data_IF_407948729794
#
_entry.id   IF_407948729794
#
_cell.length_a   1.000
_cell.length_b   1.000
_cell.length_c   1.000
_cell.angle_alpha   90.00
_cell.angle_beta   90.00
_cell.angle_gamma   90.00
#
_symmetry.space_group_name_H-M   'P 1'
#
loop_
_entity.id
_entity.type
_entity.pdbx_description
1 polymer ?
#
# COMPACT_ATOMS: atom_id res chain seq x y z
N UNK A 1 -47.13 2.76 -15.11
CA UNK A 1 -47.27 1.81 -14.29
C UNK A 1 -46.52 1.95 -12.98
N UNK A 2 -45.48 2.18 -12.53
CA UNK A 2 -44.60 2.93 -11.05
C UNK A 2 -45.45 3.88 -10.45
N UNK A 3 -46.09 4.79 -11.17
CA UNK A 3 -46.76 5.61 -9.80
C UNK A 3 -47.69 5.29 -9.53
N UNK A 4 -49.18 4.49 -10.03
CA UNK A 4 -50.10 3.55 -9.09
C UNK A 4 -49.39 2.49 -8.56
N UNK A 5 -48.27 2.19 -8.46
CA UNK A 5 -48.10 1.26 -7.71
C UNK A 5 -47.64 1.69 -6.00
N UNK A 6 -46.85 2.87 -6.49
CA UNK A 6 -46.51 3.77 -5.38
C UNK A 6 -47.42 4.82 -4.72
N UNK A 7 -48.41 4.85 -5.02
CA UNK A 7 -49.62 5.57 -4.18
C UNK A 7 -50.52 4.75 -3.74
N UNK A 8 -50.58 3.03 -4.29
CA UNK A 8 -51.29 2.11 -3.74
C UNK A 8 -50.40 2.24 -2.21
N UNK A 9 -48.92 1.87 -2.29
CA UNK A 9 -47.94 1.57 -1.31
C UNK A 9 -48.22 2.43 0.13
N UNK A 10 -47.97 3.74 -0.39
CA UNK A 10 -48.37 4.64 0.34
C UNK A 10 -49.58 5.22 1.26
N UNK A 11 -50.44 4.94 0.01
CA UNK A 11 -51.85 4.54 1.06
C UNK A 11 -51.89 3.52 1.96
N UNK A 12 -51.86 2.96 1.46
CA UNK A 12 -51.40 1.59 2.52
C UNK A 12 -50.59 1.60 4.12
N UNK A 13 -50.05 2.46 4.01
CA UNK A 13 -49.13 3.07 5.01
C UNK A 13 -50.13 3.80 5.68
N UNK A 14 -50.93 4.71 5.38
CA UNK A 14 -51.35 5.85 5.69
C UNK A 14 -52.15 5.33 6.47
N UNK A 15 -53.06 4.69 5.95
CA UNK A 15 -54.37 3.15 6.39
C UNK A 15 -53.89 2.69 7.75
N UNK A 16 -52.56 2.43 8.20
CA UNK A 16 -52.03 1.57 9.35
C UNK A 16 -51.73 2.61 10.20
N UNK A 17 -51.54 3.99 9.63
CA UNK A 17 -51.06 4.88 10.73
C UNK A 17 -52.35 5.60 11.60
N UNK A 18 -53.79 5.92 10.55
CA UNK A 18 -55.15 6.00 10.91
C UNK A 18 -55.34 5.18 12.13
N UNK A 19 -55.51 4.47 12.29
CA UNK A 19 -56.00 3.59 13.61
C UNK A 19 -55.41 3.95 14.64
N UNK A 20 -53.44 3.91 14.84
CA UNK A 20 -52.69 4.48 15.55
C UNK A 20 -52.59 6.36 15.88
N UNK A 21 -53.49 7.17 15.22
CA UNK A 21 -53.85 8.49 15.61
C UNK A 21 -55.43 8.73 16.30
N UNK A 22 -56.04 7.37 15.62
CA UNK A 22 -57.63 7.85 16.42
C UNK A 22 -57.76 6.97 17.64
N UNK A 23 -56.90 5.80 18.00
CA UNK A 23 -56.74 5.37 19.31
C UNK A 23 -56.27 6.68 20.18
N UNK A 24 -54.96 7.20 19.74
CA UNK A 24 -54.01 8.36 20.32
C UNK A 24 -54.92 9.08 21.01
N UNK A 25 -56.22 10.15 20.13
CA UNK A 25 -57.07 10.86 20.66
C UNK A 25 -58.15 10.73 21.24
N UNK A 26 -58.36 8.90 21.08
CA UNK A 26 -59.74 8.44 21.89
C UNK A 26 -58.93 7.91 23.10
N UNK A 27 -58.13 8.20 23.73
CA UNK A 27 -58.01 7.48 24.77
C UNK A 27 -58.29 8.44 26.23
N UNK A 28 -58.30 9.60 25.96
CA UNK A 28 -58.51 10.73 27.19
C UNK A 28 -60.10 10.56 27.50
N UNK A 29 -61.17 9.83 26.37
CA UNK A 29 -62.39 9.98 26.77
C UNK A 29 -62.56 8.25 26.58
N UNK A 30 -61.47 7.32 27.00
CA UNK A 30 -62.27 5.98 27.24
C UNK A 30 -62.49 5.36 28.98
N UNK A 31 -63.44 6.05 29.42
CA UNK A 31 -63.70 6.07 30.83
C UNK A 31 -63.29 4.65 31.29
N UNK A 32 -63.57 3.70 30.71
CA UNK A 32 -62.46 2.23 31.41
C UNK A 32 -61.16 2.01 31.58
N UNK A 33 -60.88 2.95 31.87
CA UNK A 33 -58.69 2.79 32.33
C UNK A 33 -58.74 3.57 33.42
N UNK A 34 -59.43 3.63 34.65
CA UNK A 34 -59.00 4.29 35.81
C UNK A 34 -57.97 4.38 36.58
N UNK A 35 -56.88 3.66 35.74
CA UNK A 35 -55.70 3.99 36.34
C UNK A 35 -54.75 4.96 35.19
N UNK A 36 -54.21 6.08 35.78
CA UNK A 36 -52.96 7.00 35.45
C UNK A 36 -52.06 6.38 34.83
N UNK A 37 -51.67 4.81 35.26
CA UNK A 37 -50.11 4.33 34.83
C UNK A 37 -50.76 3.56 33.52
N UNK A 38 -51.87 3.03 33.63
CA UNK A 38 -52.55 2.33 32.46
C UNK A 38 -52.79 3.51 31.33
N UNK A 39 -53.34 4.39 31.59
CA UNK A 39 -53.50 5.49 30.04
C UNK A 39 -51.77 5.84 29.97
N UNK A 40 -51.22 6.11 30.81
CA UNK A 40 -49.84 6.81 30.14
C UNK A 40 -49.15 5.51 29.50
N UNK A 41 -48.73 4.03 30.19
CA UNK A 41 -48.43 3.04 29.00
C UNK A 41 -49.04 2.75 28.15
N UNK A 42 -50.45 2.56 27.79
CA UNK A 42 -51.13 2.97 26.58
C UNK A 42 -51.06 3.62 25.24
N UNK A 43 -50.72 5.17 26.05
CA UNK A 43 -50.36 6.64 25.22
C UNK A 43 -48.86 6.21 24.74
N UNK A 44 -48.10 5.45 25.40
CA UNK A 44 -46.59 5.37 24.73
C UNK A 44 -46.72 4.09 23.68
N UNK A 45 -47.15 3.32 24.29
CA UNK A 45 -47.77 2.39 22.74
C UNK A 45 -47.89 2.57 21.72
N UNK A 46 -49.07 3.56 21.67
CA UNK A 46 -49.93 4.13 21.00
C UNK A 46 -48.82 5.06 19.79
N UNK A 47 -47.96 5.91 20.53
CA UNK A 47 -46.93 6.94 19.76
C UNK A 47 -45.64 5.78 19.49
N UNK A 48 -45.47 4.35 20.08
CA UNK A 48 -44.34 3.39 19.65
C UNK A 48 -44.93 2.99 18.96
N UNK A 49 -46.15 2.47 18.17
CA UNK A 49 -46.63 1.98 16.98
C UNK A 49 -46.61 3.11 15.60
N UNK A 50 -47.37 4.03 16.20
CA UNK A 50 -47.16 5.34 14.91
C UNK A 50 -45.55 5.62 14.65
N UNK A 51 -44.68 5.62 15.67
CA UNK A 51 -43.09 5.83 14.60
C UNK A 51 -42.94 4.60 13.70
N UNK A 52 -43.48 3.39 14.46
CA UNK A 52 -43.05 1.91 13.78
C UNK A 52 -43.51 1.95 12.26
N UNK A 53 -44.91 2.57 12.24
CA UNK A 53 -45.36 2.50 10.80
C UNK A 53 -44.29 3.77 10.02
N UNK A 54 -43.81 4.69 10.81
CA UNK A 54 -43.59 6.00 10.15
C UNK A 54 -42.19 5.63 9.26
N UNK A 55 -41.31 4.55 10.26
CA UNK A 55 -40.35 4.09 9.65
C UNK A 55 -40.69 3.02 8.54
N UNK A 56 -41.33 2.18 9.17
CA UNK A 56 -41.83 1.56 7.57
C UNK A 56 -42.32 1.83 6.52
N UNK A 57 -42.94 3.30 6.41
CA UNK A 57 -43.51 3.84 5.25
C UNK A 57 -42.15 4.83 4.87
N UNK A 58 -40.72 5.53 5.62
CA UNK A 58 -39.83 5.68 5.07
C UNK A 58 -39.03 4.47 4.35
N UNK A 59 -38.69 3.29 4.96
CA UNK A 59 -38.40 2.42 4.30
C UNK A 59 -39.24 1.88 3.25
N UNK A 60 -40.19 1.95 2.84
CA UNK A 60 -41.04 1.84 1.47
C UNK A 60 -40.97 2.68 0.67
N UNK A 61 -40.64 3.56 0.61
CA UNK A 61 -39.98 4.60 -0.20
C UNK A 61 -38.46 4.73 -0.67
N UNK A 62 -37.45 4.52 0.75
CA UNK A 62 -36.02 3.93 0.07
C UNK A 62 -36.38 2.64 -0.86
N UNK A 63 -36.78 1.92 -0.71
CA UNK A 63 -37.08 0.51 -1.74
C UNK A 63 -37.36 0.91 -3.09
N UNK A 64 -38.34 1.91 -3.44
CA UNK A 64 -38.82 2.69 -4.36
C UNK A 64 -37.29 3.14 -5.24
N UNK A 65 -36.42 3.85 -4.68
CA UNK A 65 -35.76 4.45 -4.80
C UNK A 65 -34.23 3.65 -5.81
N UNK A 66 -34.93 1.95 -5.28
CA UNK A 66 -33.45 1.09 -5.23
C UNK A 66 -33.24 0.86 -6.84
N UNK A 67 -32.41 1.44 -7.50
CA UNK A 67 -31.53 1.00 -8.70
C UNK A 67 -30.50 0.00 -8.38
N UNK A 68 -30.10 -0.67 -9.37
CA UNK A 68 -29.07 -1.66 -9.22
C UNK A 68 -27.62 -1.08 -8.63
N UNK A 69 -27.12 0.22 -8.94
CA UNK A 69 -26.33 0.76 -8.49
C UNK A 69 -26.00 1.49 -6.91
N UNK A 70 -27.24 1.42 -6.61
CA UNK A 70 -27.66 1.89 -5.16
C UNK A 70 -28.23 0.98 -4.09
N UNK A 71 -28.37 0.11 -4.86
CA UNK A 71 -28.57 -1.03 -3.99
C UNK A 71 -27.76 -1.16 -2.13
N UNK A 72 -26.81 -1.07 -2.73
CA UNK A 72 -25.73 -0.69 -0.79
C UNK A 72 -25.94 -0.02 -0.32
N UNK A 73 -26.01 1.54 -1.10
CA UNK A 73 -26.31 2.51 -0.14
C UNK A 73 -27.45 2.48 0.80
N UNK A 74 -28.35 2.48 -0.31
CA UNK A 74 -29.79 2.00 0.04
C UNK A 74 -30.16 1.30 1.60
N UNK A 75 -29.20 -0.16 1.61
CA UNK A 75 -28.93 -0.71 2.87
C UNK A 75 -28.60 -0.17 3.61
N UNK A 76 -27.28 0.76 3.69
CA UNK A 76 -26.74 1.41 4.69
C UNK A 76 -27.88 2.21 5.57
N UNK A 77 -28.76 3.08 4.54
CA UNK A 77 -29.79 4.39 5.10
C UNK A 77 -31.00 3.06 5.76
N UNK A 78 -31.27 1.94 5.03
CA UNK A 78 -32.49 1.73 5.92
C UNK A 78 -31.52 0.76 7.29
N UNK A 79 -30.48 0.22 7.66
CA UNK A 79 -29.60 0.26 8.99
C UNK A 79 -30.06 1.36 9.71
N UNK A 80 -29.58 2.16 9.54
CA UNK A 80 -29.59 3.67 9.92
C UNK A 80 -30.78 4.24 10.62
N UNK A 81 -31.73 4.39 9.60
CA UNK A 81 -33.12 4.22 10.01
C UNK A 81 -33.73 3.33 10.97
N UNK A 82 -33.05 2.25 11.18
CA UNK A 82 -34.05 1.18 12.26
C UNK A 82 -33.59 1.33 13.18
N UNK A 83 -32.09 1.55 13.18
CA UNK A 83 -31.60 1.52 14.94
C UNK A 83 -31.71 2.96 15.16
N UNK A 84 -31.72 3.84 14.44
CA UNK A 84 -32.49 5.37 15.29
C UNK A 84 -33.46 5.07 15.58
N UNK A 85 -34.62 5.31 14.58
CA UNK A 85 -35.85 4.40 15.00
C UNK A 85 -36.25 3.69 16.45
N UNK A 86 -35.39 2.69 16.00
CA UNK A 86 -35.35 1.75 17.67
C UNK A 86 -35.27 2.47 18.96
N UNK A 87 -33.94 3.10 18.49
CA UNK A 87 -33.51 3.82 20.12
C UNK A 87 -34.77 5.00 20.50
N UNK A 88 -35.57 5.57 19.12
CA UNK A 88 -36.66 6.69 19.64
C UNK A 88 -37.49 5.99 19.93
N UNK A 89 -38.23 4.78 19.55
CA UNK A 89 -39.28 3.69 20.69
C UNK A 89 -38.65 3.55 21.62
N UNK A 90 -37.94 3.09 21.80
CA UNK A 90 -37.53 2.81 23.30
C UNK A 90 -37.35 3.81 24.27
N UNK A 91 -36.96 4.79 23.82
CA UNK A 91 -37.03 6.04 24.32
C UNK A 91 -38.00 6.47 25.24
N UNK A 92 -39.51 6.03 23.97
CA UNK A 92 -40.73 6.55 24.48
C UNK A 92 -41.47 5.42 25.25
N UNK A 93 -40.91 4.59 25.00
CA UNK A 93 -41.18 3.45 26.11
C UNK A 93 -40.76 3.45 27.36
N UNK A 94 -39.59 3.83 27.51
CA UNK A 94 -39.14 3.74 29.01
C UNK A 94 -39.07 5.33 29.69
N UNK A 95 -39.86 6.45 29.04
CA UNK A 95 -40.23 7.60 29.34
C UNK A 95 -38.89 8.35 29.63
N UNK A 96 -37.42 8.02 28.41
CA UNK A 96 -36.12 8.60 29.04
C UNK A 96 -36.67 9.61 27.39
N UNK A 97 -35.50 10.67 27.40
CA UNK A 97 -35.32 11.76 26.05
C UNK A 97 -34.79 10.67 25.16
N UNK A 98 -34.81 10.29 23.80
CA UNK A 98 -33.49 10.34 22.57
C UNK A 98 -32.62 10.62 23.32
N UNK A 99 -31.85 11.81 23.57
CA UNK A 99 -30.84 12.31 23.57
C UNK A 99 -29.89 11.73 24.54
N UNK A 100 -30.73 11.41 25.73
CA UNK A 100 -29.83 10.59 26.90
C UNK A 100 -29.38 9.04 26.38
N UNK A 101 -30.44 8.40 25.84
CA UNK A 101 -29.66 6.99 25.09
C UNK A 101 -28.82 6.87 24.10
N UNK A 102 -28.71 8.27 23.30
CA UNK A 102 -27.77 8.54 22.59
C UNK A 102 -26.76 8.83 22.94
N UNK A 103 -26.82 9.41 23.78
CA UNK A 103 -25.63 10.29 24.77
C UNK A 103 -24.80 8.87 25.57
N UNK A 104 -25.68 8.55 26.29
CA UNK A 104 -24.81 6.94 27.00
C UNK A 104 -24.40 5.38 25.57
N UNK A 105 -25.34 5.40 24.47
CA UNK A 105 -25.29 4.54 23.72
C UNK A 105 -24.03 5.25 22.89
N UNK A 106 -23.58 6.76 22.63
CA UNK A 106 -22.41 7.30 21.73
C UNK A 106 -21.07 6.81 23.02
N UNK A 107 -20.92 7.21 24.44
CA UNK A 107 -20.15 7.12 25.21
C UNK A 107 -19.54 5.72 25.52
N UNK A 108 -20.57 4.66 25.53
CA UNK A 108 -20.27 3.45 25.42
C UNK A 108 -19.38 2.83 24.12
N UNK A 109 -20.12 3.13 23.23
CA UNK A 109 -19.12 2.74 21.77
C UNK A 109 -18.38 3.34 21.40
N UNK A 110 -18.07 4.90 21.90
CA UNK A 110 -16.12 5.23 22.01
C UNK A 110 -15.63 4.56 22.94
N UNK A 111 -15.57 3.61 24.06
CA UNK A 111 -15.10 3.16 25.32
C UNK A 111 -14.60 1.61 24.08
N UNK A 112 -15.76 1.45 23.38
CA UNK A 112 -15.51 0.05 22.89
C UNK A 112 -14.59 0.35 21.47
N UNK A 113 -15.01 1.67 20.90
CA UNK A 113 -14.16 1.90 19.95
C UNK A 113 -12.60 1.92 19.91
N UNK A 114 -11.91 2.90 21.36
CA UNK A 114 -10.95 2.67 21.93
C UNK A 114 -10.20 1.21 21.81
N UNK A 115 -11.02 0.66 22.72
CA UNK A 115 -10.63 -0.15 23.22
C UNK A 115 -10.22 -1.68 21.96
N UNK A 116 -11.02 -1.51 20.61
CA UNK A 116 -10.77 -2.12 19.76
C UNK A 116 -10.38 -1.60 18.47
N UNK A 117 -9.76 -0.55 18.47
CA UNK A 117 -9.25 0.32 17.71
C UNK A 117 -7.95 -0.18 16.86
N UNK A 118 -7.03 -0.85 17.45
CA UNK A 118 -5.95 -1.92 16.73
C UNK A 118 -6.24 -3.07 16.44
N UNK A 119 -7.36 -3.62 16.61
CA UNK A 119 -7.83 -4.87 16.05
C UNK A 119 -8.45 -4.38 14.73
N UNK A 120 -9.46 -3.51 15.10
CA UNK A 120 -9.95 -3.10 13.47
C UNK A 120 -8.62 -2.22 12.70
N UNK A 121 -7.88 -1.81 13.32
CA UNK A 121 -7.02 -1.32 12.21
C UNK A 121 -6.22 -2.58 11.52
N UNK A 122 -5.77 -3.46 12.22
CA UNK A 122 -5.08 -4.44 11.95
C UNK A 122 -5.85 -5.49 10.59
N UNK A 123 -7.51 -5.51 11.16
CA UNK A 123 -8.69 -6.37 10.20
C UNK A 123 -8.35 -5.51 8.95
N UNK A 124 -8.23 -4.08 8.68
CA UNK A 124 -8.53 -3.48 7.62
C UNK A 124 -7.09 -3.57 6.94
N UNK A 125 -6.13 -3.20 7.75
CA UNK A 125 -5.09 -3.22 6.90
C UNK A 125 -4.31 -4.77 6.69
N UNK A 126 -4.95 -5.77 6.72
CA UNK A 126 -4.87 -7.15 6.61
C UNK A 126 -5.30 -7.15 5.25
N UNK A 127 -7.43 -6.96 5.40
CA UNK A 127 -8.07 -6.85 3.72
C UNK A 127 -6.94 -6.10 3.07
N UNK A 128 -6.58 -5.29 2.98
CA UNK A 128 -5.85 -4.07 1.99
C UNK A 128 -4.97 -4.56 1.83
N UNK A 129 -3.80 -5.22 2.45
CA UNK A 129 -2.61 -6.37 2.17
C UNK A 129 -2.95 -7.07 0.89
N UNK A 130 -3.65 -7.85 1.21
CA UNK A 130 -4.55 -8.58 0.46
C UNK A 130 -5.23 -8.39 -1.20
N UNK A 131 -6.29 -7.66 -0.34
CA UNK A 131 -7.13 -6.97 -1.92
C UNK A 131 -6.49 -5.99 -2.77
N UNK A 132 -4.70 -5.47 -2.72
CA UNK A 132 -4.29 -5.03 -3.14
C UNK A 132 -3.43 -5.63 -3.94
N UNK A 133 -3.02 -6.86 -3.26
CA UNK A 133 -2.08 -7.51 -3.77
C UNK A 133 -0.29 -7.06 -3.21
N UNK A 134 -0.42 -6.53 -2.23
CA UNK A 134 0.68 -5.53 -1.78
C UNK A 134 1.74 -6.86 -1.37
N UNK A 135 1.41 -7.75 -0.79
CA UNK A 135 2.20 -8.82 0.15
C UNK A 135 1.42 -10.42 0.03
N UNK A 136 2.17 -10.85 -0.57
CA UNK A 136 1.70 -12.55 -0.71
C UNK A 136 2.82 -13.10 0.33
N UNK A 137 2.32 -14.78 0.62
CA UNK A 137 3.31 -15.59 1.63
C UNK A 137 4.54 -15.79 0.66
N UNK A 138 5.47 -15.78 1.12
CA UNK A 138 6.98 -16.40 -0.05
C UNK A 138 7.49 -14.72 -0.36
N UNK A 139 6.79 -13.86 -0.42
CA UNK A 139 7.81 -12.46 -0.75
C UNK A 139 8.37 -12.54 0.13
N UNK A 140 9.83 -12.40 -0.40
CA UNK A 140 10.82 -11.13 0.27
C UNK A 140 10.84 -9.33 0.67
N UNK A 141 10.71 -9.52 1.50
CA UNK A 141 10.22 -8.00 2.21
C UNK A 141 11.18 -7.32 2.62
N UNK A 142 11.84 -6.33 3.08
CA UNK A 142 12.67 -5.24 3.33
C UNK A 142 11.62 -3.97 3.80
N UNK A 143 11.32 -3.78 5.36
CA UNK A 143 11.43 -2.57 6.03
C UNK A 143 12.31 -1.58 6.14
N UNK A 144 12.00 -0.25 5.84
CA UNK A 144 12.61 0.74 5.86
C UNK A 144 13.65 0.99 7.21
N UNK A 145 12.91 0.71 8.25
CA UNK A 145 13.93 0.77 9.22
C UNK A 145 15.19 -0.58 10.14
N UNK A 146 15.06 -1.33 8.79
CA UNK A 146 15.75 -2.61 9.20
C UNK A 146 15.00 -3.44 9.97
N UNK A 147 13.87 -3.27 10.43
CA UNK A 147 13.72 -4.34 11.72
C UNK A 147 13.11 -5.78 11.18
N UNK A 148 12.38 -5.61 9.64
CA UNK A 148 12.57 -7.34 8.87
C UNK A 148 13.15 -6.85 7.59
N UNK A 149 14.18 -7.95 7.62
CA UNK A 149 14.34 -8.20 6.26
C UNK A 149 14.49 -9.71 5.75
N UNK A 150 13.62 -10.40 4.63
CA UNK A 150 13.60 -11.91 4.80
C UNK A 150 12.31 -12.00 4.44
N UNK A 151 11.87 -13.28 4.27
CA UNK A 151 10.54 -14.43 3.59
C UNK A 151 9.64 -13.82 4.80
N UNK A 152 8.52 -13.76 3.93
CA UNK A 152 7.14 -14.16 4.47
C UNK A 152 6.54 -14.95 4.91
N UNK A 153 6.46 -15.43 5.85
CA UNK A 153 6.28 -17.14 6.11
C UNK A 153 4.59 -16.96 6.34
N UNK A 154 3.44 -16.19 7.43
CA UNK A 154 2.75 -16.26 7.31
C UNK A 154 1.69 -15.15 7.57
N UNK A 155 0.76 -14.77 6.88
CA UNK A 155 -0.02 -13.39 6.97
C UNK A 155 -1.58 -13.34 7.80
N UNK A 156 -1.20 -13.15 8.90
CA UNK A 156 -2.71 -13.59 9.61
C UNK A 156 -3.29 -12.44 9.83
N UNK A 157 -4.61 -12.05 10.27
CA UNK A 157 -5.60 -11.05 10.93
C UNK A 157 -4.99 -9.74 11.14
N UNK A 158 -4.11 -10.07 12.54
CA UNK A 158 -3.04 -9.26 13.32
C UNK A 158 -1.48 -9.41 12.93
N UNK A 159 -0.70 -10.30 12.19
CA UNK A 159 0.23 -10.61 12.56
C UNK A 159 0.78 -10.82 10.76
N UNK A 160 2.06 -10.39 10.57
CA UNK A 160 2.52 -10.99 9.57
C UNK A 160 3.89 -11.46 9.86
N UNK A 161 4.24 -12.69 9.89
CA UNK A 161 5.75 -13.35 10.33
C UNK A 161 6.48 -13.25 9.15
N UNK A 162 7.85 -12.30 9.75
CA UNK A 162 8.77 -12.88 8.57
C UNK A 162 10.00 -13.52 8.93
N UNK A 163 10.68 -14.00 8.02
CA UNK A 163 11.80 -14.87 8.62
C UNK A 163 13.30 -14.71 7.93
N UNK A 164 13.93 -13.56 8.70
CA UNK A 164 14.88 -12.81 8.74
C UNK A 164 15.55 -13.83 8.08
N UNK A 165 17.22 -13.01 7.08
CA UNK A 165 18.37 -14.12 6.30
C UNK A 165 19.40 -14.60 7.81
N UNK A 166 19.49 -14.30 9.33
CA UNK A 166 19.78 -14.96 10.06
C UNK A 166 19.11 -15.53 10.84
N UNK A 167 17.86 -16.05 10.36
CA UNK A 167 16.87 -17.37 10.51
C UNK A 167 16.18 -17.09 12.12
N UNK A 168 16.36 -15.40 12.04
CA UNK A 168 15.48 -14.99 13.22
C UNK A 168 13.67 -14.69 12.62
N UNK A 169 12.88 -14.41 13.35
CA UNK A 169 11.23 -14.37 13.28
C UNK A 169 11.08 -12.73 13.61
N UNK A 170 10.86 -12.22 12.97
CA UNK A 170 9.95 -10.72 13.09
C UNK A 170 8.77 -10.94 12.78
N UNK A 171 8.15 -10.32 13.78
CA UNK A 171 6.58 -10.39 13.77
C UNK A 171 5.98 -9.02 13.35
N UNK A 172 5.12 -8.91 12.43
CA UNK A 172 5.10 -7.18 12.56
C UNK A 172 3.53 -6.94 12.19
N UNK A 173 2.51 -5.96 12.93
CA UNK A 173 1.15 -5.82 12.59
C UNK A 173 1.05 -5.23 11.41
N UNK A 174 0.03 -6.01 10.20
CA UNK A 174 -0.16 -5.60 8.96
C UNK A 174 -0.95 -4.31 8.86
N UNK A 175 -1.09 -3.62 9.79
CA UNK A 175 -1.23 -1.99 9.92
C UNK A 175 -0.03 -1.18 9.56
N UNK A 176 1.45 -1.33 10.33
CA UNK A 176 2.85 -1.44 10.00
C UNK A 176 3.15 -0.96 8.48
N UNK A 177 2.94 -2.41 8.04
CA UNK A 177 2.96 -2.36 6.34
C UNK A 177 2.29 -1.54 5.46
N UNK A 178 1.26 -1.21 5.99
CA UNK A 178 0.47 -0.56 4.61
C UNK A 178 0.86 1.29 5.30
N UNK A 179 1.23 1.94 6.80
CA UNK A 179 1.30 3.14 6.95
C UNK A 179 2.99 3.16 6.88
N UNK A 180 3.69 2.44 6.76
CA UNK A 180 5.00 2.77 6.39
C UNK A 180 5.66 1.71 5.15
N UNK A 181 7.00 2.64 4.08
CA UNK A 181 7.25 1.95 3.60
C UNK A 181 7.81 0.87 3.85
N UNK A 182 7.56 0.08 2.51
CA UNK A 182 8.51 -1.60 2.66
C UNK A 182 9.16 -1.62 1.47
N UNK A 183 10.20 -2.33 1.37
CA UNK A 183 10.89 -2.91 -0.26
C UNK A 183 9.90 -3.73 -0.18
N UNK A 184 9.07 -4.59 -1.80
CA UNK A 184 8.49 -5.85 -1.99
C UNK A 184 9.96 -6.39 -3.08
N UNK A 185 10.77 -7.23 -2.82
CA UNK A 185 11.56 -7.68 -4.03
C UNK A 185 10.62 -8.84 -4.93
N UNK A 186 9.56 -9.04 -5.07
CA UNK A 186 8.92 -9.82 -5.77
C UNK A 186 8.99 -9.65 -7.88
N UNK A 187 8.97 -8.45 -7.17
CA UNK A 187 9.23 -7.24 -8.60
C UNK A 187 10.61 -7.05 -9.45
N UNK A 188 11.38 -7.63 -8.72
CA UNK A 188 12.89 -7.55 -8.97
C UNK A 188 12.92 -9.41 -9.47
N UNK A 189 12.47 -10.49 -8.62
CA UNK A 189 12.11 -11.82 -9.19
C UNK A 189 11.41 -12.36 -10.03
N UNK A 190 10.56 -11.24 -10.39
CA UNK A 190 9.94 -11.53 -11.90
C UNK A 190 10.43 -10.20 -13.17
N UNK A 191 11.52 -9.52 -12.72
CA UNK A 191 11.57 -8.92 -13.79
C UNK A 191 13.11 -9.63 -14.43
N UNK A 192 13.60 -8.76 -15.47
CA UNK A 192 14.48 -9.65 -16.25
C UNK A 192 16.35 -9.91 -15.36
N UNK A 193 16.13 -9.18 -14.42
CA UNK A 193 17.18 -9.32 -13.81
C UNK A 193 17.83 -8.66 -12.26
N UNK A 194 18.86 -8.43 -11.63
CA UNK A 194 18.60 -8.21 -10.71
C UNK A 194 19.84 -6.36 -10.76
N UNK A 195 19.59 -6.04 -10.03
CA UNK A 195 20.62 -4.39 -10.32
C UNK A 195 21.58 -4.43 -9.66
N UNK A 196 22.71 -4.01 -10.40
CA UNK A 196 24.22 -3.72 -9.50
C UNK A 196 24.16 -2.44 -9.92
N UNK A 197 24.57 -1.56 -8.42
CA UNK A 197 24.69 -0.18 -8.24
C UNK A 197 25.78 0.18 -7.74
N UNK A 198 26.93 -0.02 -8.37
CA UNK A 198 28.08 0.42 -7.46
C UNK A 198 29.09 1.32 -7.96
N UNK A 199 30.06 1.92 -7.36
CA UNK A 199 30.97 3.12 -7.83
C UNK A 199 32.23 2.96 -7.71
N UNK A 200 33.21 2.95 -8.80
CA UNK A 200 35.03 3.11 -9.05
C UNK A 200 35.27 4.31 -8.64
N UNK A 201 35.95 5.10 -7.21
CA UNK A 201 36.54 5.84 -7.11
C UNK A 201 38.12 6.24 -7.85
N UNK A 202 38.40 6.89 -9.19
CA UNK A 202 39.24 7.06 -9.55
C UNK A 202 40.18 8.66 -8.77
N UNK A 203 41.47 7.87 -9.08
CA UNK A 203 42.39 9.42 -7.96
C UNK A 203 42.57 10.22 -9.56
N UNK A 204 42.15 11.51 -9.08
CA UNK A 204 41.54 12.71 -10.16
C UNK A 204 42.85 13.12 -10.47
N UNK A 205 44.46 13.19 -9.46
CA UNK A 205 45.70 13.72 -10.41
C UNK A 205 46.08 12.69 -11.18
N UNK A 206 45.47 11.57 -11.60
CA UNK A 206 45.94 10.55 -13.02
C UNK A 206 44.81 11.08 -13.97
N UNK A 207 43.95 11.72 -13.81
CA UNK A 207 43.13 11.81 -15.55
C UNK A 207 44.50 12.87 -15.60
N UNK A 208 44.03 12.36 -17.07
CA UNK A 208 44.93 13.09 -18.10
C UNK A 208 44.33 13.19 -19.82
N UNK A 209 44.74 13.75 -20.94
CA UNK A 209 44.37 13.43 -22.57
C UNK A 209 45.10 12.36 -22.79
N UNK A 210 44.15 11.53 -23.32
CA UNK A 210 45.09 10.19 -24.05
C UNK A 210 46.12 10.45 -25.07
N UNK A 211 47.41 10.06 -25.29
CA UNK A 211 48.24 10.15 -26.10
C UNK A 211 48.36 9.13 -27.28
N UNK A 212 48.77 9.63 -28.22
CA UNK A 212 48.67 8.85 -29.47
C UNK A 212 49.53 6.95 -28.85
N UNK A 213 50.62 6.95 -28.23
CA UNK A 213 51.14 6.13 -27.49
C UNK A 213 50.29 5.17 -26.55
N UNK A 214 49.40 6.09 -25.90
CA UNK A 214 48.57 5.36 -24.91
C UNK A 214 47.25 4.71 -26.00
N UNK A 215 46.97 5.34 -26.77
CA UNK A 215 45.74 4.31 -27.65
C UNK A 215 46.21 3.73 -28.33
N UNK A 216 47.64 3.80 -29.09
CA UNK A 216 48.17 2.50 -29.92
C UNK A 216 48.34 1.08 -28.49
N UNK A 217 49.11 1.43 -27.30
CA UNK A 217 49.25 0.24 -26.57
C UNK A 217 47.83 -0.09 -25.78
N UNK A 218 46.48 0.65 -25.97
CA UNK A 218 45.55 -0.11 -25.23
C UNK A 218 44.94 -0.81 -26.80
N UNK A 219 45.25 -0.19 -28.02
CA UNK A 219 44.46 -1.10 -29.01
C UNK A 219 45.15 -2.50 -29.17
N UNK A 220 46.37 -2.66 -28.86
CA UNK A 220 47.41 -4.01 -28.55
C UNK A 220 47.25 -4.51 -27.56
N UNK A 221 46.94 -4.24 -25.95
CA UNK A 221 46.78 -5.08 -25.15
C UNK A 221 46.07 -5.02 -24.50
N UNK A 222 44.47 -4.17 -24.95
CA UNK A 222 42.92 -4.82 -24.55
C UNK A 222 42.15 -4.96 -26.07
N UNK A 223 41.43 -6.12 -26.09
CA UNK A 223 41.21 -7.08 -27.34
C UNK A 223 39.93 -6.25 -27.30
N UNK A 224 38.90 -5.99 -26.28
CA UNK A 224 37.63 -4.80 -26.35
C UNK A 224 37.87 -3.62 -27.74
N UNK A 225 39.01 -3.36 -27.02
CA UNK A 225 39.13 -1.79 -27.58
C UNK A 225 40.15 -1.93 -29.03
N UNK A 226 40.14 -2.95 -29.95
CA UNK A 226 40.83 -2.85 -31.01
C UNK A 226 39.81 -1.93 -32.34
N UNK A 227 38.81 -2.07 -31.88
CA UNK A 227 37.77 -1.42 -33.19
C UNK A 227 37.22 0.01 -32.74
N UNK A 228 38.01 1.23 -31.51
CA UNK A 228 37.78 2.10 -31.36
C UNK A 228 38.23 2.73 -31.91
N UNK A 229 36.88 3.52 -33.26
CA UNK A 229 36.92 4.73 -33.85
C UNK A 229 37.18 5.79 -32.83
N UNK A 230 38.58 6.52 -32.28
CA UNK A 230 38.67 7.62 -31.67
C UNK A 230 37.90 8.58 -32.68
N UNK A 231 36.86 9.62 -32.84
CA UNK A 231 36.48 10.40 -33.64
C UNK A 231 37.18 12.16 -33.43
N UNK A 232 37.85 12.16 -32.00
CA UNK A 232 38.34 12.71 -31.57
C UNK A 232 39.50 12.42 -30.99
N UNK A 233 40.33 12.30 -31.60
CA UNK A 233 42.01 12.36 -30.72
C UNK A 233 42.33 12.77 -29.66
N UNK A 234 42.67 14.42 -30.12
CA UNK A 234 43.14 15.24 -29.31
C UNK A 234 42.48 15.77 -27.96
N UNK A 235 40.98 15.34 -27.87
CA UNK A 235 40.11 15.38 -26.39
C UNK A 235 39.78 14.22 -25.53
N UNK A 236 40.07 13.58 -26.31
CA UNK A 236 39.53 12.33 -25.33
C UNK A 236 40.47 11.85 -23.98
N UNK A 237 39.95 11.82 -22.56
CA UNK A 237 41.17 11.58 -21.60
C UNK A 237 40.76 9.99 -21.24
N UNK A 238 41.62 9.83 -20.54
CA UNK A 238 41.92 8.23 -20.02
C UNK A 238 40.72 8.00 -19.24
N UNK A 239 40.07 8.48 -18.36
CA UNK A 239 39.05 8.35 -17.49
C UNK A 239 37.42 8.37 -18.50
N UNK A 240 37.37 8.81 -20.28
CA UNK A 240 36.47 8.88 -20.85
C UNK A 240 36.50 7.45 -21.64
N UNK A 241 38.06 7.23 -21.96
CA UNK A 241 38.45 5.65 -22.37
C UNK A 241 38.46 4.65 -21.72
N UNK A 242 38.08 4.49 -19.99
CA UNK A 242 37.78 3.54 -19.30
C UNK A 242 36.76 3.40 -19.19
N UNK A 243 35.43 4.58 -18.91
CA UNK A 243 34.44 4.15 -19.62
C UNK A 243 33.93 3.56 -20.83
N UNK A 244 34.38 3.80 -22.09
CA UNK A 244 33.85 2.99 -22.66
C UNK A 244 34.44 1.74 -22.98
N UNK A 245 35.18 1.07 -21.96
CA UNK A 245 35.76 0.01 -21.98
C UNK A 245 35.18 -0.70 -21.35
N UNK A 246 34.77 -0.20 -19.55
CA UNK A 246 33.85 -0.76 -19.21
C UNK A 246 32.25 -0.91 -19.81
N UNK A 247 32.06 0.30 -20.56
CA UNK A 247 30.65 -0.06 -21.08
C UNK A 247 30.85 -1.30 -22.33
N UNK A 248 32.14 -2.00 -23.20
CA UNK A 248 31.67 -2.81 -24.19
C UNK A 248 31.73 -3.77 -23.05
N UNK A 249 32.66 -4.30 -22.22
CA UNK A 249 32.90 -5.34 -21.57
C UNK A 249 31.60 -5.66 -20.88
N UNK A 250 30.93 -5.04 -20.36
CA UNK A 250 29.69 -5.46 -19.70
C UNK A 250 28.64 -6.06 -20.96
N UNK A 251 28.55 -4.68 -22.02
CA UNK A 251 28.13 -5.37 -23.19
C UNK A 251 27.97 -6.86 -23.96
N UNK A 252 29.33 -6.75 -23.34
CA UNK A 252 29.72 -8.47 -24.11
C UNK A 252 29.68 -9.13 -22.57
N UNK A 253 29.67 -8.99 -21.82
CA UNK A 253 29.72 -10.32 -20.42
C UNK A 253 27.94 -11.10 -20.48
N UNK A 254 27.96 -12.58 -20.57
CA UNK A 254 27.02 -13.51 -21.10
C UNK A 254 26.16 -13.42 -20.11
N UNK A 255 26.27 -12.35 -18.73
CA UNK A 255 25.26 -12.97 -17.34
C UNK A 255 24.95 -11.55 -17.78
N UNK A 256 25.20 -10.05 -18.01
CA UNK A 256 24.55 -8.73 -17.63
C UNK A 256 23.14 -8.92 -19.02
N UNK A 257 22.32 -8.28 -18.47
CA UNK A 257 20.78 -8.72 -19.14
C UNK A 257 20.79 -7.21 -20.09
N UNK A 258 21.21 -7.38 -21.60
CA UNK A 258 21.52 -6.32 -22.60
C UNK A 258 19.96 -5.74 -22.40
N UNK A 259 18.57 -5.90 -22.22
CA UNK A 259 17.79 -5.61 -22.04
C UNK A 259 17.03 -4.76 -21.45
N UNK A 260 17.89 -4.65 -20.49
CA UNK A 260 17.95 -3.92 -19.33
C UNK A 260 18.52 -2.31 -19.54
N UNK A 261 18.07 -1.20 -18.81
CA UNK A 261 19.54 -0.26 -18.45
C UNK A 261 21.04 -0.62 -18.16
N UNK A 262 21.73 -0.43 -18.88
CA UNK A 262 23.36 -0.21 -18.87
C UNK A 262 23.85 1.45 -18.69
N UNK A 263 24.41 1.54 -17.60
CA UNK A 263 24.74 3.07 -17.66
C UNK A 263 26.01 3.26 -16.87
N UNK A 264 27.07 3.84 -17.47
CA UNK A 264 28.40 3.93 -16.95
C UNK A 264 28.39 5.41 -16.70
N UNK A 265 28.28 5.96 -16.13
CA UNK A 265 28.28 7.53 -15.71
C UNK A 265 29.47 8.06 -14.70
N UNK A 266 30.28 9.46 -14.96
CA UNK A 266 30.99 9.95 -14.26
C UNK A 266 30.26 10.86 -13.07
N UNK A 267 30.00 10.93 -11.86
CA UNK A 267 29.72 11.77 -11.10
C UNK A 267 29.97 12.82 -10.68
N UNK A 268 29.88 13.83 -9.59
CA UNK A 268 30.49 14.89 -9.34
C UNK A 268 31.92 14.55 -8.69
N UNK A 269 32.83 15.18 -8.47
CA UNK A 269 34.09 15.03 -8.11
C UNK A 269 33.98 15.26 -6.25
N UNK A 270 34.36 14.24 -6.10
CA UNK A 270 34.11 14.56 -4.20
C UNK A 270 36.04 14.46 -3.43
N UNK A 271 36.14 14.96 -1.86
CA UNK A 271 37.32 14.84 -1.47
C UNK A 271 37.41 13.08 -1.62
N UNK A 272 36.97 12.05 -2.34
CA UNK A 272 37.22 10.63 -2.21
C UNK A 272 37.54 10.27 -3.81
N UNK A 273 38.30 11.06 -4.18
CA UNK A 273 38.25 11.13 -6.11
C UNK A 273 36.81 11.06 -6.56
N UNK A 274 37.16 11.03 -7.70
CA UNK A 274 36.34 11.12 -9.12
C UNK A 274 35.05 9.74 -9.19
N UNK A 275 34.36 9.80 -9.09
CA UNK A 275 32.88 8.20 -8.86
C UNK A 275 32.75 8.19 -10.60
N UNK A 276 33.25 6.85 -10.56
CA UNK A 276 32.64 6.64 -11.56
C UNK A 276 31.48 5.31 -11.37
N UNK A 277 29.87 5.96 -11.65
CA UNK A 277 28.90 5.29 -11.59
C UNK A 277 28.62 3.85 -12.49
N UNK A 278 28.56 2.63 -12.27
CA UNK A 278 28.50 1.38 -12.90
C UNK A 278 27.05 0.54 -12.64
N UNK A 279 26.07 1.22 -13.30
CA UNK A 279 24.92 0.87 -13.34
C UNK A 279 24.69 -0.47 -14.24
N UNK A 280 23.86 -1.26 -14.04
CA UNK A 280 23.37 -2.81 -14.93
C UNK A 280 22.86 -3.64 -14.21
N UNK A 281 22.25 -4.57 -14.90
CA UNK A 281 21.28 -6.05 -14.59
C UNK A 281 22.21 -6.93 -14.75
N UNK A 282 22.18 -7.99 -13.83
CA UNK A 282 22.58 -9.29 -13.64
C UNK A 282 21.32 -10.47 -13.67
N UNK A 283 21.15 -11.34 -14.88
CA UNK A 283 20.42 -12.37 -15.26
C UNK A 283 20.16 -12.93 -13.81
N UNK A 284 21.21 -13.00 -13.06
CA UNK A 284 21.03 -14.36 -12.09
C UNK A 284 20.76 -13.70 -10.94
N UNK A 285 19.52 -14.48 -10.13
CA UNK A 285 18.92 -13.54 -8.77
C UNK A 285 18.99 -14.25 -8.00
N UNK A 286 19.57 -15.13 -8.02
CA UNK A 286 20.41 -16.23 -6.76
C UNK A 286 21.10 -15.10 -6.35
N UNK A 287 21.29 -15.12 -4.75
CA UNK A 287 21.92 -13.91 -3.84
C UNK A 287 23.43 -14.55 -4.05
N UNK A 288 23.67 -15.83 -3.82
CA UNK A 288 24.83 -16.36 -3.97
C UNK A 288 25.92 -16.01 -5.09
N UNK A 289 25.39 -16.32 -6.13
CA UNK A 289 25.60 -16.31 -7.56
C UNK A 289 25.74 -14.98 -7.81
N UNK A 290 25.01 -14.65 -7.22
CA UNK A 290 24.76 -12.72 -8.15
C UNK A 290 26.17 -11.89 -7.50
N UNK A 291 26.19 -12.64 -5.67
CA UNK A 291 27.55 -11.92 -5.59
C UNK A 291 28.70 -12.08 -5.57
N UNK A 292 28.95 -13.18 -6.76
CA UNK A 292 29.91 -13.86 -6.52
C UNK A 292 30.07 -13.47 -8.61
N UNK A 293 29.12 -13.29 -8.92
CA UNK A 293 28.86 -12.44 -10.28
C UNK A 293 29.55 -11.41 -10.74
N UNK A 294 28.63 -10.63 -9.15
CA UNK A 294 29.33 -9.24 -9.44
C UNK A 294 30.32 -8.98 -8.95
N UNK A 295 31.11 -9.65 -7.99
CA UNK A 295 32.75 -9.45 -7.39
C UNK A 295 33.66 -9.76 -8.40
N UNK A 296 33.73 -10.62 -8.92
CA UNK A 296 34.59 -11.06 -10.12
C UNK A 296 34.44 -10.10 -11.81
N UNK A 297 33.42 -9.35 -11.67
CA UNK A 297 33.42 -8.04 -12.80
C UNK A 297 33.90 -6.75 -12.09
N UNK A 298 33.62 -6.81 -11.13
CA UNK A 298 34.36 -5.67 -10.15
C UNK A 298 35.91 -5.50 -9.92
N UNK A 299 36.25 -6.73 -9.85
CA UNK A 299 37.98 -7.02 -9.46
C UNK A 299 38.51 -6.87 -10.81
N UNK A 300 37.77 -7.51 -12.04
CA UNK A 300 38.54 -7.48 -13.58
C UNK A 300 38.08 -5.73 -13.67
N UNK A 301 37.31 -4.94 -13.19
CA UNK A 301 37.43 -3.61 -13.67
C UNK A 301 38.12 -2.52 -12.81
N UNK A 302 38.67 -2.84 -11.41
CA UNK A 302 39.40 -2.47 -10.64
C UNK A 302 40.87 -2.79 -11.15
N UNK A 303 41.18 -4.00 -11.57
CA UNK A 303 42.38 -3.93 -12.21
C UNK A 303 42.81 -3.34 -13.90
N UNK A 304 41.75 -3.56 -14.32
CA UNK A 304 41.62 -2.75 -15.96
C UNK A 304 41.95 -1.40 -15.49
N UNK A 305 41.45 -0.29 -14.42
CA UNK A 305 41.89 0.84 -14.08
C UNK A 305 43.18 0.89 -14.52
N UNK A 306 44.01 0.14 -14.17
CA UNK A 306 45.73 0.69 -14.55
C UNK A 306 46.23 0.57 -16.07
N UNK A 307 45.16 -0.19 -16.71
CA UNK A 307 45.57 -0.14 -17.90
C UNK A 307 45.30 0.96 -19.18
N UNK A 308 44.53 2.00 -17.76
CA UNK A 308 44.47 3.14 -18.22
C UNK A 308 45.10 4.19 -17.84
N UNK A 309 45.99 3.66 -17.38
CA UNK A 309 46.98 5.12 -16.57
C UNK A 309 46.28 5.60 -15.71
N UNK A 310 45.46 4.84 -14.85
CA UNK A 310 44.43 5.54 -13.96
C UNK A 310 44.83 4.83 -12.55
N UNK A 311 44.53 5.35 -11.45
CA UNK A 311 44.69 5.06 -9.97
C UNK A 311 43.23 5.05 -9.15
N UNK A 312 42.87 4.16 -8.83
CA UNK A 312 42.15 3.97 -7.84
C UNK A 312 42.36 4.68 -6.49
N UNK A 313 41.33 5.74 -6.39
CA UNK A 313 41.61 6.56 -5.30
C UNK A 313 41.79 5.67 -3.59
N UNK A 314 42.69 5.64 -3.04
CA UNK A 314 42.55 4.99 -1.69
C UNK A 314 42.98 6.35 -0.57
N UNK A 315 42.29 5.97 0.87
CA UNK A 315 42.62 7.23 1.93
C UNK A 315 44.52 6.53 2.40
N UNK A 316 45.70 7.44 2.13
CA UNK A 316 46.88 7.14 2.78
C UNK A 316 46.88 7.44 4.00
#
# INVERSE_FOLDING_TARGET
>A
MKGKFFTQKLFKYILYILPGIVLYYLLPYLKGIESETMQMITTRLCVAYIIGCILFAINSLLLLMRSRAMKGLIQIFQVILFFVGGIIIVSVLINKSPNTLFAGLGASAAILMLVFKDTILGFVAGVQLSANDLLRIGDWIQLSDESANGIVLEITLNTVKIQNWDNTISTVPPYTLVNTTFKNWRGMQESGGRCVDKTIKLDMNTLKFCTDDMLTRIRQEVPLMKDIDCLDKQSMTNAQLYRLYIEKYLTHHPIVNQNLDLIIAQREPTQFGLPIEVYFFLTDKVWQEFEHIQSDIFDHLLVMAGEFDLKLYQLD
#
